data_IF_249583386859
#
_entry.id   IF_249583386859
#
_cell.length_a   1.000
_cell.length_b   1.000
_cell.length_c   1.000
_cell.angle_alpha   90.00
_cell.angle_beta   90.00
_cell.angle_gamma   90.00
#
_symmetry.space_group_name_H-M   'P 1'
#
loop_
_entity.id
_entity.type
_entity.pdbx_description
1 polymer ?
#
# COMPACT_ATOMS: atom_id res chain seq x y z
N UNK A 1 -21.03 -15.43 -20.05
CA UNK A 1 -20.93 -15.60 -18.34
C UNK A 1 -21.98 -14.61 -17.78
N UNK A 2 -22.88 -14.79 -16.76
CA UNK A 2 -23.74 -13.94 -16.06
C UNK A 2 -22.82 -12.68 -15.17
N UNK A 3 -23.65 -11.62 -15.00
CA UNK A 3 -22.57 -10.44 -13.93
C UNK A 3 -22.63 -11.43 -12.82
N UNK A 4 -21.53 -11.21 -11.92
CA UNK A 4 -21.51 -12.19 -10.59
C UNK A 4 -22.09 -11.25 -9.31
N UNK A 5 -22.16 -9.64 -10.02
CA UNK A 5 -23.49 -9.24 -9.22
C UNK A 5 -24.87 -9.02 -8.85
N UNK A 6 -25.19 -9.24 -10.68
CA UNK A 6 -26.73 -8.88 -10.59
C UNK A 6 -27.36 -9.74 -11.68
N UNK A 7 -26.80 -10.49 -11.85
CA UNK A 7 -26.99 -12.00 -13.01
C UNK A 7 -27.06 -11.23 -14.62
N UNK A 8 -26.36 -9.88 -14.61
CA UNK A 8 -27.03 -9.53 -16.03
C UNK A 8 -26.21 -10.08 -17.22
N UNK A 9 -26.76 -11.31 -18.28
CA UNK A 9 -26.03 -11.74 -19.30
C UNK A 9 -25.13 -11.01 -20.11
N UNK A 10 -24.55 -12.05 -20.80
CA UNK A 10 -23.63 -11.22 -21.88
C UNK A 10 -22.61 -10.51 -21.71
N UNK A 11 -21.60 -10.70 -19.96
CA UNK A 11 -20.60 -9.58 -19.35
C UNK A 11 -19.39 -11.01 -19.16
N UNK A 12 -18.08 -10.23 -19.29
CA UNK A 12 -17.51 -11.12 -18.90
C UNK A 12 -17.33 -11.77 -17.58
N UNK A 13 -17.13 -10.62 -16.91
CA UNK A 13 -17.27 -10.87 -14.96
C UNK A 13 -18.42 -9.76 -14.43
N UNK A 14 -17.79 -8.64 -14.39
CA UNK A 14 -18.87 -7.64 -13.90
C UNK A 14 -19.45 -6.54 -15.25
N UNK A 15 -20.36 -6.33 -15.08
CA UNK A 15 -21.01 -5.04 -15.31
C UNK A 15 -20.78 -3.75 -15.41
N UNK A 16 -20.62 -3.41 -16.49
CA UNK A 16 -20.13 -1.07 -16.13
C UNK A 16 -20.67 -1.11 -14.96
N UNK A 17 -22.43 -1.19 -14.88
CA UNK A 17 -22.92 -0.59 -13.29
C UNK A 17 -22.55 -1.17 -11.91
N UNK A 18 -22.58 -2.38 -11.90
CA UNK A 18 -22.19 -3.20 -10.37
C UNK A 18 -20.19 -2.70 -10.51
N UNK A 19 -19.52 -2.90 -11.84
CA UNK A 19 -18.27 -2.01 -11.48
C UNK A 19 -18.45 -0.56 -10.92
N UNK A 20 -18.95 0.33 -11.75
CA UNK A 20 -18.91 1.72 -10.86
C UNK A 20 -19.50 1.22 -9.40
N UNK A 21 -20.36 1.02 -8.98
CA UNK A 21 -21.11 0.38 -7.80
C UNK A 21 -20.32 0.38 -6.84
N UNK A 22 -19.41 -0.74 -7.47
CA UNK A 22 -18.06 -1.37 -6.53
C UNK A 22 -16.84 -0.33 -6.54
N UNK A 23 -16.62 0.14 -6.82
CA UNK A 23 -15.71 1.45 -6.86
C UNK A 23 -16.24 2.95 -5.89
N UNK A 24 -17.50 2.91 -5.90
CA UNK A 24 -18.03 3.66 -5.27
C UNK A 24 -18.16 3.35 -3.59
N UNK A 25 -18.33 2.10 -3.68
CA UNK A 25 -18.51 1.57 -1.96
C UNK A 25 -17.32 1.51 -1.78
N UNK A 26 -16.29 1.44 -2.41
CA UNK A 26 -14.45 1.46 -2.36
C UNK A 26 -14.20 2.33 -1.23
N UNK A 27 -14.43 3.71 -1.77
CA UNK A 27 -14.40 4.87 -0.89
C UNK A 27 -13.21 5.59 -1.58
N UNK A 28 -12.98 6.70 -1.35
CA UNK A 28 -11.48 7.29 -2.23
C UNK A 28 -10.13 7.00 -1.73
N UNK A 29 -9.46 6.90 -2.13
CA UNK A 29 -7.90 7.00 -1.89
C UNK A 29 -7.80 7.56 -0.13
N UNK A 30 -7.67 8.54 -0.29
CA UNK A 30 -7.42 9.51 1.29
C UNK A 30 -8.05 8.70 2.27
N UNK A 31 -9.75 8.49 1.50
CA UNK A 31 -10.33 7.79 3.49
C UNK A 31 -9.64 6.88 3.78
N UNK A 32 -8.73 5.90 2.40
CA UNK A 32 -7.69 4.75 3.36
C UNK A 32 -6.82 4.76 3.11
N UNK A 33 -6.57 6.08 3.24
CA UNK A 33 -5.10 6.52 4.39
C UNK A 33 -3.97 6.58 2.57
N UNK A 34 -4.41 6.46 1.74
CA UNK A 34 -3.59 6.79 0.75
C UNK A 34 -3.72 8.88 0.28
N UNK A 35 -3.84 9.21 1.19
CA UNK A 35 -4.20 10.39 1.07
C UNK A 35 -2.41 11.06 0.53
N UNK A 36 -3.17 12.87 0.37
CA UNK A 36 -2.08 14.04 0.24
C UNK A 36 -0.87 13.50 1.45
N UNK A 37 -1.40 13.48 2.52
CA UNK A 37 -0.47 13.22 3.85
C UNK A 37 0.52 12.09 3.68
N UNK A 38 -0.50 10.74 3.14
CA UNK A 38 0.17 9.72 2.09
C UNK A 38 1.74 9.88 1.62
N UNK A 39 1.26 10.63 0.56
CA UNK A 39 2.48 11.27 -0.71
C UNK A 39 2.93 12.29 -0.19
N UNK A 40 3.02 13.12 0.38
CA UNK A 40 3.63 14.13 0.51
C UNK A 40 4.75 13.47 2.38
N UNK A 41 4.78 12.34 2.74
CA UNK A 41 5.65 11.34 3.93
C UNK A 41 6.24 10.66 2.78
N UNK A 42 5.69 10.32 2.18
CA UNK A 42 6.39 9.29 1.04
C UNK A 42 7.48 10.01 0.55
N UNK A 43 7.29 11.25 0.02
CA UNK A 43 8.09 12.08 -1.31
C UNK A 43 9.45 12.36 0.24
N UNK A 44 8.96 12.69 1.28
CA UNK A 44 10.11 13.35 2.59
C UNK A 44 11.31 11.87 2.09
N UNK A 45 10.86 11.26 2.72
CA UNK A 45 11.47 9.34 2.68
C UNK A 45 12.14 9.55 1.62
N UNK A 46 11.63 9.67 0.49
CA UNK A 46 12.43 9.81 -0.74
C UNK A 46 13.42 10.37 -0.99
N UNK A 47 12.96 11.36 -0.63
CA UNK A 47 14.32 12.92 -0.90
C UNK A 47 15.34 12.44 -0.25
N UNK A 48 15.20 11.97 1.06
CA UNK A 48 16.39 11.32 2.30
C UNK A 48 17.40 10.47 1.94
N UNK A 49 16.46 9.36 1.17
CA UNK A 49 17.07 7.77 0.48
C UNK A 49 17.87 8.58 -1.12
N UNK A 50 17.32 9.28 -2.16
CA UNK A 50 18.05 10.31 -2.54
C UNK A 50 19.25 11.02 -2.79
N UNK A 51 18.95 11.88 -1.49
CA UNK A 51 20.63 12.71 -0.84
C UNK A 51 21.33 11.48 -0.62
N UNK A 52 21.49 10.25 -0.10
CA UNK A 52 22.08 9.89 0.14
C UNK A 52 22.46 8.92 1.54
N UNK A 53 20.94 9.46 2.14
CA UNK A 53 20.69 9.00 3.87
C UNK A 53 20.46 7.61 4.02
N UNK A 54 20.65 7.13 4.92
CA UNK A 54 20.64 5.62 5.28
C UNK A 54 19.13 5.60 6.15
N UNK A 55 18.50 5.41 5.11
CA UNK A 55 16.81 5.03 5.93
C UNK A 55 16.86 2.95 6.02
N UNK A 56 16.00 2.94 7.43
CA UNK A 56 16.32 1.14 7.34
C UNK A 56 14.77 1.36 7.62
N UNK A 57 13.89 0.40 7.11
CA UNK A 57 12.96 -0.35 7.40
C UNK A 57 12.56 -0.29 9.02
N UNK A 58 11.42 -0.02 9.46
CA UNK A 58 10.92 0.48 10.66
C UNK A 58 10.56 -0.90 11.42
N UNK A 59 10.17 -1.97 10.33
CA UNK A 59 9.73 -3.24 11.17
C UNK A 59 10.44 -4.35 11.09
N UNK A 60 11.35 -4.37 10.23
CA UNK A 60 12.60 -5.52 10.09
C UNK A 60 13.41 -5.64 11.53
N UNK A 61 13.42 -7.19 11.75
CA UNK A 61 14.13 -7.77 13.04
C UNK A 61 15.41 -7.29 12.94
N UNK A 62 16.08 -6.94 11.57
CA UNK A 62 17.43 -6.47 11.31
C UNK A 62 17.85 -5.25 10.37
N UNK A 63 18.39 -4.68 11.13
CA UNK A 63 18.90 -3.34 10.14
C UNK A 63 18.43 -4.24 8.71
N UNK A 64 17.60 -3.74 8.04
CA UNK A 64 17.52 -3.40 6.38
C UNK A 64 17.55 -2.33 5.59
N UNK A 65 18.69 -2.09 5.23
CA UNK A 65 18.43 -0.46 4.82
C UNK A 65 17.52 -0.67 3.42
N UNK A 66 16.55 0.17 3.25
CA UNK A 66 15.90 0.64 2.07
C UNK A 66 16.86 1.65 1.12
N UNK A 67 16.53 0.71 -0.15
CA UNK A 67 17.44 1.25 -1.31
C UNK A 67 16.56 1.92 -2.65
N UNK A 68 16.99 2.65 -2.95
CA UNK A 68 16.28 3.43 -4.50
C UNK A 68 14.31 4.02 -3.64
N UNK A 69 13.33 2.88 -4.65
CA UNK A 69 12.18 3.06 -4.65
C UNK A 69 11.51 1.88 -3.97
N UNK A 70 12.17 0.59 -4.08
CA UNK A 70 11.48 -0.75 -3.31
C UNK A 70 11.12 -0.40 -2.00
N UNK A 71 10.81 0.27 -1.56
CA UNK A 71 9.67 0.22 -0.18
C UNK A 71 8.71 1.31 0.14
N UNK A 72 7.35 0.76 0.79
CA UNK A 72 6.16 1.52 1.00
C UNK A 72 6.33 2.12 2.41
N UNK A 73 5.36 3.46 2.05
CA UNK A 73 4.77 3.72 3.65
C UNK A 73 3.98 2.89 4.08
N UNK A 74 4.17 2.17 5.65
CA UNK A 74 4.01 1.08 6.44
C UNK A 74 2.63 2.09 7.31
N UNK A 75 1.25 1.43 7.10
CA UNK A 75 0.18 2.09 8.26
C UNK A 75 0.49 1.30 9.69
N UNK A 76 -0.12 2.16 10.90
CA UNK A 76 -0.58 1.15 12.01
C UNK A 76 -1.54 -0.21 11.48
N UNK A 77 -0.88 -0.93 12.47
CA UNK A 77 -2.53 -2.31 12.26
C UNK A 77 -3.58 -1.85 12.96
N UNK A 78 -3.31 -1.31 13.83
CA UNK A 78 -4.68 -1.26 14.51
C UNK A 78 -5.50 0.39 14.58
N UNK A 79 -4.54 1.30 13.65
CA UNK A 79 -5.19 2.37 12.51
C UNK A 79 -4.48 2.91 11.59
N UNK A 80 -4.81 2.59 10.33
CA UNK A 80 -4.81 2.92 9.36
C UNK A 80 -4.31 4.22 8.33
N UNK A 81 -5.04 5.81 9.34
CA UNK A 81 -4.31 6.58 9.17
C UNK A 81 -3.28 7.00 9.79
N UNK A 82 -2.58 6.02 10.49
CA UNK A 82 -1.49 6.43 11.19
C UNK A 82 -0.10 5.61 10.15
N UNK A 83 1.03 6.73 10.00
CA UNK A 83 2.10 5.76 9.23
C UNK A 83 2.82 5.39 10.71
N UNK A 84 3.46 4.18 10.52
CA UNK A 84 4.25 3.67 10.73
C UNK A 84 5.84 3.77 10.64
N UNK A 85 5.97 4.61 8.86
CA UNK A 85 7.40 5.14 8.57
C UNK A 85 7.67 3.49 7.20
N UNK A 86 8.78 4.03 6.43
CA UNK A 86 8.85 3.29 5.66
C UNK A 86 9.77 2.04 6.15
N UNK A 87 8.75 0.82 5.03
CA UNK A 87 9.03 -0.84 5.00
C UNK A 87 9.36 -1.29 3.65
N UNK A 88 10.05 -2.07 4.02
CA UNK A 88 10.26 -3.25 3.13
C UNK A 88 9.26 -3.78 1.99
N UNK A 89 9.25 -4.36 1.30
CA UNK A 89 7.93 -4.85 0.61
C UNK A 89 7.63 -5.97 1.25
N UNK A 90 8.39 -6.85 1.86
CA UNK A 90 8.53 -8.33 2.23
C UNK A 90 7.14 -7.61 3.77
N UNK A 91 7.79 -6.83 4.54
CA UNK A 91 7.19 -6.30 5.86
C UNK A 91 6.15 -5.75 5.68
N UNK A 92 6.03 -4.92 4.61
CA UNK A 92 4.79 -4.16 4.25
C UNK A 92 3.28 -4.88 3.78
N UNK A 93 3.83 -6.11 3.16
CA UNK A 93 2.70 -7.25 2.93
C UNK A 93 2.90 -7.94 3.30
N UNK A 94 3.29 -8.12 4.74
CA UNK A 94 3.06 -9.38 5.79
C UNK A 94 3.66 -10.74 5.21
N UNK A 95 4.53 -10.53 4.13
CA UNK A 95 5.17 -11.59 3.90
C UNK A 95 6.49 -11.25 4.93
N UNK A 96 6.50 -11.89 6.45
CA UNK A 96 7.84 -12.08 7.02
C UNK A 96 9.08 -12.41 6.57
N UNK A 97 9.73 -11.08 6.03
CA UNK A 97 11.07 -12.29 5.26
C UNK A 97 11.32 -13.08 6.56
N UNK A 98 12.32 -14.64 5.89
CA UNK A 98 13.18 -15.00 7.07
C UNK A 98 14.33 -14.61 7.37
N UNK A 99 14.89 -14.58 8.63
CA UNK A 99 15.70 -14.15 9.00
C UNK A 99 17.15 -14.65 7.45
N UNK A 100 18.05 -13.88 7.28
CA UNK A 100 19.22 -14.06 6.43
C UNK A 100 19.86 -15.22 7.24
N UNK A 101 20.35 -16.42 6.37
CA UNK A 101 20.75 -17.98 6.50
C UNK A 101 22.77 -17.63 6.56
#
# INVERSE_FOLDING_TARGET
MPCLDCGRPGVRRLCDDCKAGRERRRGYADERGYGPDHRARRAEIQEQIDAGEVVYCVTCPTPNQLVGRDWDLGHDPRDRSVYIGPQCWPCNRGHRAAPPR
#
